data_IF_338487907543
#
_entry.id   IF_338487907543
#
_cell.length_a   1.000
_cell.length_b   1.000
_cell.length_c   1.000
_cell.angle_alpha   90.00
_cell.angle_beta   90.00
_cell.angle_gamma   90.00
#
_symmetry.space_group_name_H-M   'P 1'
#
loop_
_entity.id
_entity.type
_entity.pdbx_description
1 polymer ?
#
# COMPACT_ATOMS: atom_id res chain seq x y z
N UNK A 1 -21.13 6.57 18.51
CA UNK A 1 -20.78 5.83 17.41
C UNK A 1 -20.82 7.16 16.24
N UNK A 2 -22.13 7.85 16.34
CA UNK A 2 -22.64 8.69 15.16
C UNK A 2 -20.95 9.49 15.23
N UNK A 3 -20.37 10.56 16.08
CA UNK A 3 -18.52 11.36 17.03
C UNK A 3 -17.93 10.07 16.15
N UNK A 4 -17.65 9.15 16.21
CA UNK A 4 -16.96 7.94 15.82
C UNK A 4 -16.84 7.95 14.22
N UNK A 5 -18.19 7.93 13.53
CA UNK A 5 -18.10 7.72 12.64
C UNK A 5 -18.09 8.67 11.24
N UNK A 6 -18.14 9.96 12.15
CA UNK A 6 -18.13 11.07 11.60
C UNK A 6 -16.51 11.63 11.73
N UNK A 7 -15.55 11.12 12.68
CA UNK A 7 -14.41 11.96 12.51
C UNK A 7 -13.44 10.73 11.57
N UNK A 8 -13.80 9.46 11.23
CA UNK A 8 -13.51 8.57 10.75
C UNK A 8 -13.75 9.40 9.15
N UNK A 9 -14.94 9.46 8.50
CA UNK A 9 -15.63 10.00 7.02
C UNK A 9 -14.22 11.05 7.14
N UNK A 10 -14.59 12.08 7.45
CA UNK A 10 -13.61 12.87 8.14
C UNK A 10 -12.03 13.03 7.94
N UNK A 11 -11.01 11.84 8.69
CA UNK A 11 -10.28 12.08 8.27
C UNK A 11 -10.13 11.05 6.57
N UNK A 12 -10.78 10.45 6.51
CA UNK A 12 -10.81 9.65 4.92
C UNK A 12 -10.79 10.80 3.96
N UNK A 13 -11.60 11.49 4.14
CA UNK A 13 -11.98 12.74 3.27
C UNK A 13 -10.59 13.99 3.23
N UNK A 14 -9.81 14.22 4.30
CA UNK A 14 -8.83 14.93 4.39
C UNK A 14 -7.03 13.99 3.97
N UNK A 15 -7.21 13.29 4.28
CA UNK A 15 -5.75 12.64 4.35
C UNK A 15 -5.87 11.31 2.46
N UNK A 16 -7.23 10.88 2.77
CA UNK A 16 -7.11 9.80 1.28
C UNK A 16 -6.79 10.45 0.18
N UNK A 17 -6.86 11.72 0.01
CA UNK A 17 -6.42 12.42 -1.65
C UNK A 17 -5.01 12.98 -1.33
N UNK A 18 -4.31 12.34 -0.59
CA UNK A 18 -3.09 12.73 -0.39
C UNK A 18 -2.19 11.18 -0.76
N UNK A 19 -1.56 11.58 -1.93
CA UNK A 19 -1.54 10.82 -2.74
C UNK A 19 -0.24 10.59 -2.36
N UNK A 20 0.70 11.27 -2.15
CA UNK A 20 2.35 10.74 -1.40
C UNK A 20 2.28 10.48 -0.07
N UNK A 21 1.37 10.34 0.54
CA UNK A 21 0.94 9.25 1.82
C UNK A 21 0.46 7.86 1.32
N UNK A 22 -0.53 7.77 0.45
CA UNK A 22 -1.17 6.92 -0.07
C UNK A 22 -1.48 6.36 -1.24
N UNK A 23 -1.17 5.35 -1.63
CA UNK A 23 -1.57 4.27 -3.22
C UNK A 23 -2.46 3.80 -3.31
N UNK A 24 -3.09 3.80 -3.96
CA UNK A 24 -4.24 2.61 -4.48
C UNK A 24 -5.26 2.44 -3.35
N UNK A 25 -5.30 0.98 -2.52
CA UNK A 25 -6.06 0.14 -1.65
C UNK A 25 -4.53 0.51 -0.33
N UNK A 26 -4.33 1.14 -0.29
CA UNK A 26 -2.85 1.21 1.18
C UNK A 26 -3.02 1.58 1.78
N UNK A 27 -2.48 1.65 2.94
CA UNK A 27 -2.76 2.52 3.90
C UNK A 27 -4.00 2.52 4.78
N UNK A 28 -4.49 2.70 6.03
CA UNK A 28 -5.28 2.45 6.98
C UNK A 28 -5.57 3.89 7.64
N UNK A 29 -7.24 3.42 7.82
CA UNK A 29 -7.43 4.65 9.18
C UNK A 29 -8.50 3.73 10.18
N UNK A 30 -8.30 4.62 11.21
CA UNK A 30 -8.92 3.73 12.22
C UNK A 30 -9.69 5.06 13.33
N UNK A 31 -10.83 4.99 13.85
CA UNK A 31 -11.45 5.72 15.02
C UNK A 31 -11.49 4.97 16.06
N UNK A 32 -11.72 4.96 17.35
CA UNK A 32 -12.00 4.05 18.19
C UNK A 32 -13.01 4.93 19.25
N UNK A 33 -13.45 4.06 20.14
CA UNK A 33 -14.39 4.57 21.11
C UNK A 33 -14.24 3.28 22.36
N UNK A 34 -12.98 3.42 23.39
CA UNK A 34 -12.75 2.73 24.01
C UNK A 34 -14.06 2.01 25.10
N UNK A 35 -15.02 2.94 25.69
CA UNK A 35 -15.78 3.03 26.67
C UNK A 35 -17.13 2.27 25.71
N UNK A 36 -16.78 1.99 25.07
CA UNK A 36 -18.29 1.48 23.77
C UNK A 36 -17.20 0.00 23.45
N UNK A 37 -15.68 0.26 23.62
CA UNK A 37 -15.33 -1.07 23.07
C UNK A 37 -15.56 -1.49 21.45
N UNK A 38 -15.98 -0.07 20.80
CA UNK A 38 -16.11 -0.37 19.50
C UNK A 38 -14.48 0.59 18.47
N UNK A 39 -14.85 -0.03 17.16
CA UNK A 39 -13.42 0.51 16.82
C UNK A 39 -14.17 0.57 14.80
N UNK A 40 -13.65 1.56 14.47
CA UNK A 40 -14.09 1.59 13.07
C UNK A 40 -12.98 1.41 12.00
N UNK A 41 -12.67 0.47 11.10
CA UNK A 41 -11.55 0.22 10.73
C UNK A 41 -11.62 0.10 8.86
N UNK A 42 -10.73 0.13 8.28
CA UNK A 42 -11.36 0.30 6.52
C UNK A 42 -11.50 -0.93 6.55
N UNK A 43 -12.42 -1.03 5.24
CA UNK A 43 -12.88 -2.26 5.08
C UNK A 43 -11.26 -2.80 3.48
N UNK A 44 -11.30 -4.35 3.93
CA UNK A 44 -9.87 -5.05 3.21
C UNK A 44 -10.56 -4.36 1.28
N UNK A 45 -9.15 -4.39 0.72
CA UNK A 45 -9.66 -4.05 -1.01
C UNK A 45 -10.04 -2.83 -1.24
N UNK A 46 -10.00 -1.92 -0.04
CA UNK A 46 -11.07 -0.52 -0.71
C UNK A 46 -10.29 0.59 -0.71
N UNK A 47 -10.37 1.93 -0.64
CA UNK A 47 -9.42 3.05 -1.19
C UNK A 47 -9.91 3.73 0.53
N UNK A 48 -8.38 3.99 0.57
CA UNK A 48 -8.76 5.22 2.19
C UNK A 48 -10.16 6.62 1.39
N UNK A 49 -9.79 7.11 0.25
CA UNK A 49 -10.88 8.41 -0.18
C UNK A 49 -12.15 7.43 -0.33
N UNK A 50 -12.72 6.40 -0.54
CA UNK A 50 -13.82 6.04 -0.21
C UNK A 50 -14.05 5.83 0.95
N UNK A 51 -14.67 7.22 1.51
CA UNK A 51 -15.13 7.50 2.91
C UNK A 51 -15.98 6.84 4.03
N UNK A 52 -17.14 5.78 2.61
CA UNK A 52 -18.12 4.90 3.45
C UNK A 52 -17.45 3.87 3.41
N UNK A 53 -16.36 3.25 3.26
CA UNK A 53 -15.55 2.21 3.36
C UNK A 53 -15.40 1.50 5.04
N UNK A 54 -15.75 2.54 5.95
CA UNK A 54 -15.25 1.61 7.64
C UNK A 54 -16.46 0.91 7.93
N UNK A 55 -15.83 -0.57 8.54
CA UNK A 55 -16.54 -1.63 9.39
C UNK A 55 -16.52 -1.07 10.65
N UNK A 56 -17.26 -1.52 11.68
CA UNK A 56 -18.02 -0.87 12.86
C UNK A 56 -17.46 -2.59 13.36
N UNK A 57 -16.20 -2.57 14.19
CA UNK A 57 -15.59 -3.69 14.58
C UNK A 57 -15.41 -3.44 16.23
N UNK A 58 -15.84 -5.07 16.90
CA UNK A 58 -15.46 -5.30 18.32
C UNK A 58 -14.30 -5.08 18.96
N UNK A 59 -13.71 -3.74 19.51
CA UNK A 59 -11.99 -3.64 19.70
C UNK A 59 -11.69 -5.07 20.50
N UNK A 60 -12.49 -5.36 21.59
CA UNK A 60 -12.02 -6.51 22.40
C UNK A 60 -11.68 -7.63 21.46
N UNK A 61 -12.57 -7.95 20.94
CA UNK A 61 -12.25 -9.34 19.98
C UNK A 61 -10.84 -8.90 18.87
N UNK A 62 -10.79 -7.50 18.31
CA UNK A 62 -9.39 -7.46 17.56
C UNK A 62 -8.15 -8.04 18.72
N UNK A 63 -8.25 -7.19 19.64
CA UNK A 63 -7.14 -7.32 20.72
C UNK A 63 -6.97 -8.91 20.85
N UNK A 64 -8.13 -9.75 21.39
CA UNK A 64 -7.90 -11.08 21.36
C UNK A 64 -7.67 -11.85 20.77
N UNK A 65 -7.84 -11.46 19.10
CA UNK A 65 -7.27 -12.23 18.07
C UNK A 65 -5.52 -12.08 17.60
N UNK A 66 -5.41 -11.08 17.83
CA UNK A 66 -4.25 -10.21 18.22
C UNK A 66 -3.30 -11.36 19.04
N UNK A 67 -3.56 -11.61 20.25
CA UNK A 67 -3.36 -11.68 21.41
C UNK A 67 -2.94 -13.64 21.30
N UNK A 68 -4.27 -14.14 20.51
CA UNK A 68 -4.39 -15.19 19.66
C UNK A 68 -3.67 -15.72 18.68
N UNK A 69 -3.22 -15.02 18.13
CA UNK A 69 -2.53 -15.02 16.56
C UNK A 69 -3.33 -15.33 15.60
N UNK A 70 -4.89 -15.01 15.75
CA UNK A 70 -5.86 -15.23 14.89
C UNK A 70 -5.78 -14.25 13.72
N UNK A 71 -5.64 -14.51 12.56
CA UNK A 71 -5.73 -13.29 11.40
C UNK A 71 -6.61 -13.10 10.95
N UNK A 72 -7.83 -14.19 11.05
CA UNK A 72 -8.98 -13.58 10.93
C UNK A 72 -10.00 -13.02 11.43
N UNK A 73 -9.92 -11.58 11.16
CA UNK A 73 -10.88 -10.61 12.20
C UNK A 73 -11.93 -10.58 11.67
N UNK A 74 -12.71 -10.97 10.84
CA UNK A 74 -14.03 -11.07 9.77
C UNK A 74 -14.91 -11.33 11.24
N UNK A 75 -14.73 -12.15 12.01
CA UNK A 75 -15.57 -12.42 13.04
C UNK A 75 -16.03 -10.77 14.23
N UNK A 76 -14.73 -9.94 14.04
CA UNK A 76 -14.79 -8.68 14.87
C UNK A 76 -15.95 -7.74 14.44
N UNK A 77 -16.57 -7.77 12.50
CA UNK A 77 -17.72 -6.94 12.79
C UNK A 77 -19.13 -6.89 13.00
N UNK A 78 -19.33 -6.03 13.81
CA UNK A 78 -20.22 -5.88 14.28
C UNK A 78 -21.62 -5.85 13.19
N UNK A 79 -22.95 -6.65 13.72
CA UNK A 79 -24.28 -7.24 12.65
C UNK A 79 -24.58 -5.51 12.72
N UNK A 80 -25.43 -5.42 10.82
CA UNK A 80 -25.86 -3.84 10.92
C UNK A 80 -24.69 -2.71 10.46
N UNK A 81 -23.53 -3.12 10.49
CA UNK A 81 -22.28 -2.16 10.41
C UNK A 81 -21.57 -1.81 9.34
N UNK A 82 -21.99 -2.64 8.39
CA UNK A 82 -21.22 -2.97 6.83
C UNK A 82 -21.12 -4.40 6.50
N UNK A 83 -21.02 -4.39 5.61
CA UNK A 83 -20.56 -6.03 4.83
C UNK A 83 -18.93 -5.60 4.37
N UNK A 84 -18.58 -6.83 4.64
CA UNK A 84 -16.94 -7.23 4.16
C UNK A 84 -15.59 -7.88 5.12
N UNK A 85 -14.71 -7.53 4.95
CA UNK A 85 -13.60 -8.04 5.56
C UNK A 85 -12.73 -6.94 6.45
N UNK A 86 -12.83 -6.71 7.91
CA UNK A 86 -11.90 -5.68 7.84
C UNK A 86 -10.35 -5.56 7.12
N UNK A 87 -9.41 -4.47 7.37
CA UNK A 87 -7.96 -4.46 6.85
C UNK A 87 -7.41 -5.57 7.22
N UNK A 88 -6.44 -5.88 6.75
CA UNK A 88 -5.47 -7.24 7.26
C UNK A 88 -4.88 -6.56 8.20
N UNK A 89 -4.63 -5.52 8.04
CA UNK A 89 -4.19 -4.67 9.11
C UNK A 89 -4.37 -3.84 9.88
N UNK A 90 -5.90 -4.87 10.41
CA UNK A 90 -7.00 -3.80 11.25
C UNK A 90 -5.91 -4.17 13.11
N UNK A 91 -4.84 -5.22 13.10
CA UNK A 91 -4.30 -5.48 14.38
C UNK A 91 -3.47 -3.76 14.40
N UNK A 92 -2.78 -3.05 13.84
CA UNK A 92 -2.06 -2.33 13.83
C UNK A 92 -3.01 -0.94 14.44
N UNK A 93 -4.30 -1.12 14.56
CA UNK A 93 -5.01 -0.37 15.54
C UNK A 93 -5.80 -0.72 16.52
N UNK A 94 -5.48 -2.00 17.17
CA UNK A 94 -5.46 -2.39 18.47
C UNK A 94 -5.10 -1.35 19.00
N UNK A 95 -3.75 -0.60 19.11
CA UNK A 95 -3.26 0.30 20.31
C UNK A 95 -3.84 1.38 20.72
N UNK A 96 -3.33 1.77 22.28
CA UNK A 96 -4.67 2.42 22.42
C UNK A 96 -4.17 4.16 22.68
N UNK A 97 -4.82 4.22 21.77
CA UNK A 97 -5.02 5.57 21.02
C UNK A 97 -5.97 5.93 20.09
N UNK A 98 -6.73 6.75 20.32
CA UNK A 98 -8.56 6.75 19.60
C UNK A 98 -8.16 7.05 18.21
N UNK A 99 -7.31 7.64 17.75
CA UNK A 99 -6.82 7.38 16.23
C UNK A 99 -5.55 6.93 15.81
N UNK A 100 -5.46 6.04 14.88
CA UNK A 100 -4.63 5.69 14.26
C UNK A 100 -4.45 5.46 12.45
N UNK A 101 -3.43 6.39 12.17
CA UNK A 101 -3.79 6.33 10.67
C UNK A 101 -1.66 5.70 10.19
N UNK A 102 -2.36 4.59 9.39
CA UNK A 102 -0.97 4.32 8.93
C UNK A 102 -1.15 4.29 7.26
N UNK A 103 0.19 4.75 6.59
CA UNK A 103 0.09 4.79 5.35
C UNK A 103 1.47 4.32 4.71
N UNK A 104 1.47 4.34 3.37
CA UNK A 104 3.09 4.21 2.78
C UNK A 104 3.42 6.01 1.71
N UNK A 105 4.48 6.58 2.62
CA UNK A 105 4.42 8.22 2.43
C UNK A 105 5.44 7.68 1.29
N UNK A 106 5.60 7.15 -0.10
CA UNK A 106 6.36 7.20 -1.04
C UNK A 106 7.94 7.93 -0.78
N UNK A 107 7.62 9.78 -0.90
CA UNK A 107 8.67 10.53 -0.70
C UNK A 107 9.32 10.29 0.50
N UNK A 108 9.42 8.91 1.73
CA UNK A 108 10.18 8.80 3.28
C UNK A 108 10.70 7.15 2.30
N UNK A 109 10.19 6.37 1.16
CA UNK A 109 10.40 4.83 0.86
C UNK A 109 12.07 5.15 0.63
N UNK A 110 12.82 5.96 0.28
CA UNK A 110 14.09 6.18 0.20
C UNK A 110 14.74 6.25 1.82
N UNK A 111 14.53 6.73 2.50
CA UNK A 111 14.82 6.32 4.16
C UNK A 111 14.40 5.02 4.73
N UNK A 112 13.02 4.85 4.17
CA UNK A 112 12.59 3.73 5.11
C UNK A 112 13.33 2.33 4.73
N UNK A 113 14.06 2.34 3.47
CA UNK A 113 14.35 0.93 2.20
C UNK A 113 15.56 1.07 3.08
N UNK A 114 16.18 2.42 3.28
CA UNK A 114 17.86 2.16 3.41
C UNK A 114 18.11 1.87 4.50
N UNK A 115 18.35 0.73 5.14
CA UNK A 115 19.00 0.50 6.99
C UNK A 115 20.17 1.55 7.19
N UNK A 116 21.03 2.11 6.69
CA UNK A 116 21.76 2.80 6.81
C UNK A 116 21.60 4.28 7.32
N UNK A 117 20.40 4.59 6.94
CA UNK A 117 19.43 5.94 7.15
C UNK A 117 19.08 6.07 8.87
N UNK A 118 19.53 6.69 9.34
CA UNK A 118 18.98 6.98 10.87
C UNK A 118 17.66 8.14 10.51
N UNK A 119 16.19 7.78 10.87
CA UNK A 119 15.14 8.69 10.93
C UNK A 119 15.10 9.46 12.20
N UNK A 120 15.40 10.53 12.44
CA UNK A 120 15.16 11.22 13.57
C UNK A 120 13.53 11.97 13.12
N UNK A 121 13.14 11.66 14.11
CA UNK A 121 11.77 12.41 14.31
C UNK A 121 11.07 12.28 15.87
N UNK A 122 10.88 13.84 16.42
CA UNK A 122 10.25 13.43 17.99
C UNK A 122 9.33 12.83 18.53
N UNK A 123 9.33 11.97 19.49
CA UNK A 123 8.21 10.60 19.77
C UNK A 123 8.34 10.20 18.77
N UNK A 124 9.10 9.43 18.06
CA UNK A 124 9.21 8.49 17.28
C UNK A 124 10.10 6.99 17.50
N UNK A 125 9.24 5.85 16.87
CA UNK A 125 10.64 4.33 16.69
C UNK A 125 10.48 3.96 15.25
N UNK A 126 11.60 3.41 14.94
CA UNK A 126 11.68 2.57 13.77
C UNK A 126 12.07 1.48 14.13
N UNK A 127 10.66 0.15 13.51
CA UNK A 127 10.97 -1.10 13.19
C UNK A 127 11.45 -1.19 11.95
N UNK A 128 12.27 -2.46 12.13
CA UNK A 128 13.06 -3.37 11.16
C UNK A 128 11.14 -3.70 10.31
N UNK A 129 11.44 -4.43 8.91
CA UNK A 129 10.51 -5.00 8.40
C UNK A 129 9.87 -6.29 8.91
N UNK A 130 8.54 -6.31 9.06
CA UNK A 130 7.95 -8.04 9.37
C UNK A 130 6.68 -7.82 8.48
N UNK A 131 6.32 -8.80 8.32
CA UNK A 131 5.18 -9.28 7.46
C UNK A 131 3.51 -8.26 7.85
N UNK A 132 3.31 -8.27 6.92
CA UNK A 132 2.18 -6.87 7.64
C UNK A 132 0.81 -8.32 8.26
N UNK A 133 0.15 -7.55 9.24
CA UNK A 133 -0.73 -8.34 9.86
C UNK A 133 -0.27 -8.56 11.32
N UNK A 134 -0.53 -9.98 11.85
CA UNK A 134 -0.09 -10.05 13.34
C UNK A 134 1.63 -9.66 13.54
N UNK A 135 2.26 -10.19 12.43
CA UNK A 135 3.72 -10.36 12.56
C UNK A 135 4.31 -8.76 13.32
N UNK A 136 3.92 -8.31 12.07
CA UNK A 136 4.12 -6.78 12.20
C UNK A 136 3.59 -5.99 13.72
N UNK A 137 2.14 -6.49 14.10
CA UNK A 137 1.13 -5.83 15.21
C UNK A 137 2.44 -6.44 16.29
N UNK A 138 2.48 -7.43 16.84
CA UNK A 138 3.62 -7.98 17.65
C UNK A 138 4.77 -7.33 17.65
N UNK A 139 5.45 -7.30 16.50
CA UNK A 139 6.71 -6.21 16.48
C UNK A 139 6.19 -4.77 17.44
N UNK A 140 5.25 -4.00 16.44
CA UNK A 140 4.94 -2.85 17.29
C UNK A 140 4.63 -3.29 18.66
N UNK A 141 3.98 -4.06 19.20
CA UNK A 141 3.65 -4.35 20.64
C UNK A 141 5.14 -4.53 21.38
N UNK A 142 5.96 -4.74 21.15
CA UNK A 142 7.40 -4.91 21.41
C UNK A 142 8.05 -3.52 21.83
N UNK A 143 8.13 -2.99 21.08
CA UNK A 143 8.03 -1.28 20.72
C UNK A 143 7.57 -0.09 21.40
N UNK A 144 6.15 -0.54 21.52
CA UNK A 144 4.65 0.34 21.91
C UNK A 144 5.53 0.80 23.45
N UNK A 145 5.56 2.81 23.35
CA UNK A 145 5.20 3.51 24.85
C UNK A 145 4.50 4.41 24.32
N UNK A 146 3.55 4.50 25.38
CA UNK A 146 2.23 5.86 25.92
C UNK A 146 2.91 7.51 24.73
N UNK A 147 4.39 7.49 24.94
CA UNK A 147 4.80 8.57 24.85
C UNK A 147 5.38 8.85 23.54
N UNK A 148 5.57 7.39 22.51
CA UNK A 148 5.71 7.55 21.24
C UNK A 148 4.22 7.50 20.56
N UNK A 149 3.91 8.71 19.19
CA UNK A 149 3.26 8.61 18.76
C UNK A 149 3.21 8.62 16.97
N UNK A 150 4.79 8.36 16.67
CA UNK A 150 5.01 8.15 15.35
C UNK A 150 5.64 6.59 15.02
N UNK A 151 5.56 5.59 14.21
CA UNK A 151 6.18 4.39 13.72
C UNK A 151 6.67 4.32 12.58
N UNK A 152 8.13 4.48 11.94
CA UNK A 152 8.80 4.42 11.03
C UNK A 152 8.68 2.93 10.88
N UNK A 153 7.96 2.42 9.67
CA UNK A 153 8.17 1.14 9.77
C UNK A 153 9.17 1.00 7.83
N UNK A 154 10.03 0.02 8.40
CA UNK A 154 11.51 -0.46 7.33
C UNK A 154 10.60 -0.89 6.12
N UNK A 155 10.54 -0.77 4.93
CA UNK A 155 10.29 -1.67 3.60
C UNK A 155 9.00 -1.27 3.85
N UNK A 156 7.76 -0.40 4.52
CA UNK A 156 6.95 -0.28 4.51
C UNK A 156 6.09 0.73 4.26
N UNK A 157 5.94 1.43 5.90
CA UNK A 157 5.81 3.10 5.56
C UNK A 157 5.26 3.68 6.76
N UNK A 158 4.32 4.79 7.41
CA UNK A 158 3.99 5.32 8.50
C UNK A 158 3.50 5.00 9.40
N UNK A 159 3.18 5.17 10.61
CA UNK A 159 1.92 4.59 11.53
C UNK A 159 2.03 6.27 12.76
N UNK A 160 0.99 6.83 12.30
CA UNK A 160 0.70 8.11 13.42
C UNK A 160 -0.57 7.56 14.46
N UNK A 161 0.02 7.65 15.71
CA UNK A 161 -1.13 7.70 16.53
C UNK A 161 -1.65 9.08 17.13
N UNK A 162 -3.05 9.26 17.29
CA UNK A 162 -3.27 10.67 18.24
C UNK A 162 -4.78 10.70 18.41
N UNK A 163 -5.32 11.36 19.31
CA UNK A 163 -6.17 11.51 20.21
C UNK A 163 -7.12 12.37 19.27
N UNK A 164 -6.68 13.61 18.63
CA UNK A 164 -7.55 14.09 17.81
C UNK A 164 -7.36 14.16 16.25
N UNK A 165 -8.57 14.64 15.20
CA UNK A 165 -8.01 14.97 14.06
C UNK A 165 -6.70 16.16 13.72
N UNK A 166 -6.68 16.36 14.84
CA UNK A 166 -5.68 17.88 14.35
C UNK A 166 -4.58 17.26 14.88
N UNK A 167 -4.46 16.70 15.75
CA UNK A 167 -2.94 15.85 16.15
C UNK A 167 -2.44 15.13 15.36
N UNK A 168 -2.94 14.42 14.38
CA UNK A 168 -3.23 13.49 13.63
C UNK A 168 -2.18 14.27 12.22
N UNK A 169 -3.36 15.13 11.73
CA UNK A 169 -2.99 16.44 10.64
C UNK A 169 -1.57 17.07 11.08
N UNK A 170 -1.55 17.60 12.22
CA UNK A 170 -0.17 18.08 12.61
C UNK A 170 0.98 17.54 12.56
N UNK A 171 0.90 16.37 12.95
CA UNK A 171 1.96 15.34 13.23
C UNK A 171 2.35 14.86 11.32
N UNK A 172 1.24 14.76 10.18
CA UNK A 172 2.02 14.57 9.51
C UNK A 172 2.09 15.57 8.52
N UNK A 173 1.40 16.77 8.65
CA UNK A 173 2.48 18.05 8.04
C UNK A 173 3.96 17.75 8.78
N UNK A 174 4.20 18.02 10.03
CA UNK A 174 5.52 18.43 10.36
C UNK A 174 6.59 16.39 10.21
N UNK A 175 5.87 15.52 9.91
CA UNK A 175 6.93 14.60 8.72
C UNK A 175 6.80 15.00 7.22
N UNK A 176 6.01 15.84 6.80
CA UNK A 176 6.11 16.02 5.18
C UNK A 176 6.79 17.08 5.32
N UNK A 177 7.10 17.80 5.84
CA UNK A 177 8.09 19.07 5.98
C UNK A 177 9.53 18.65 6.37
N UNK A 178 9.71 17.61 6.99
CA UNK A 178 10.99 17.24 7.79
C UNK A 178 11.62 16.50 7.03
N UNK A 179 11.09 15.43 6.31
CA UNK A 179 11.10 14.43 5.88
C UNK A 179 10.96 14.21 4.45
N UNK A 180 10.18 14.82 4.10
CA UNK A 180 9.81 14.28 2.59
C UNK A 180 10.97 15.04 1.47
N UNK A 181 10.67 14.39 0.46
CA UNK A 181 11.89 15.02 -0.84
C UNK A 181 11.41 14.93 -1.99
N UNK A 182 10.84 16.23 -2.80
CA UNK A 182 10.12 16.55 -3.76
C UNK A 182 10.15 15.93 -5.10
N UNK A 183 9.43 15.74 -5.92
CA UNK A 183 9.83 15.23 -7.27
C UNK A 183 8.66 15.40 -8.35
N UNK A 184 8.82 15.21 -9.05
CA UNK A 184 7.97 16.38 -10.88
C UNK A 184 7.68 14.93 -11.67
N UNK A 185 6.42 15.16 -12.37
CA UNK A 185 5.78 14.30 -13.41
C UNK A 185 4.88 14.70 -14.68
N UNK A 186 5.12 13.96 -15.85
CA UNK A 186 5.02 13.88 -17.17
C UNK A 186 3.94 12.68 -18.05
N UNK A 187 3.07 12.76 -18.93
CA UNK A 187 2.30 12.02 -19.69
C UNK A 187 2.62 11.39 -21.38
N UNK A 188 2.32 9.86 -21.64
CA UNK A 188 2.13 10.20 -23.18
C UNK A 188 0.94 8.43 -23.74
N UNK A 189 1.19 8.88 -25.51
CA UNK A 189 0.43 7.81 -25.59
C UNK A 189 0.63 6.52 -26.10
N UNK A 190 -0.18 6.00 -26.34
CA UNK A 190 -0.25 4.28 -26.67
C UNK A 190 0.17 3.83 -27.83
N UNK A 191 0.61 1.88 -27.88
CA UNK A 191 1.11 1.47 -28.81
C UNK A 191 -0.38 -0.10 -28.86
N UNK A 192 -1.17 -0.14 -30.13
CA UNK A 192 -2.16 -0.77 -30.11
C UNK A 192 -1.33 -2.46 -30.21
N UNK A 193 0.07 -2.48 -30.92
CA UNK A 193 0.47 -4.13 -30.76
C UNK A 193 0.54 -4.75 -29.57
N UNK A 194 0.84 -3.94 -27.94
CA UNK A 194 1.01 -4.79 -26.80
C UNK A 194 -0.54 -4.95 -26.42
N UNK A 195 -1.60 -4.38 -26.85
CA UNK A 195 -2.93 -4.65 -26.31
C UNK A 195 -3.30 -5.83 -27.02
N UNK A 196 -3.37 -5.89 -28.48
CA UNK A 196 -3.66 -7.14 -28.80
C UNK A 196 -2.83 -8.88 -28.44
N UNK A 197 -1.88 -8.51 -28.46
CA UNK A 197 -1.12 -9.72 -28.05
C UNK A 197 -1.64 -9.96 -26.23
N UNK A 198 -1.73 -8.88 -25.16
CA UNK A 198 -2.36 -9.12 -24.27
C UNK A 198 -3.79 -9.68 -23.95
N UNK A 199 -4.28 -9.28 -24.56
CA UNK A 199 -5.38 -9.85 -25.00
C UNK A 199 -5.91 -10.92 -25.61
N UNK A 200 -4.50 -11.46 -26.56
CA UNK A 200 -4.60 -13.21 -26.96
C UNK A 200 -4.03 -14.02 -25.93
N UNK A 201 -2.80 -13.23 -24.79
CA UNK A 201 -2.39 -14.50 -23.72
C UNK A 201 -3.47 -14.34 -22.77
N UNK A 202 -4.35 -13.61 -22.98
CA UNK A 202 -5.41 -13.67 -21.43
C UNK A 202 -6.70 -13.34 -21.71
N UNK A 203 -7.29 -13.68 -23.02
CA UNK A 203 -8.62 -14.16 -23.45
C UNK A 203 -9.27 -12.65 -22.53
N UNK A 204 -9.01 -11.63 -22.38
CA UNK A 204 -9.76 -10.94 -21.44
C UNK A 204 -9.11 -9.73 -22.62
N UNK A 205 -9.97 -8.32 -21.84
CA UNK A 205 -9.69 -7.23 -22.06
C UNK A 205 -8.69 -6.20 -21.50
N UNK A 206 -7.57 -6.48 -21.41
CA UNK A 206 -6.84 -5.43 -20.44
C UNK A 206 -6.90 -4.35 -20.84
N UNK A 207 -6.70 -3.18 -19.77
CA UNK A 207 -6.77 -1.97 -20.10
C UNK A 207 -5.29 -1.63 -19.92
N UNK A 208 -4.63 -1.00 -20.80
CA UNK A 208 -3.25 -0.19 -20.99
C UNK A 208 -3.31 1.30 -20.61
N UNK A 209 -2.84 1.93 -19.83
CA UNK A 209 -2.71 3.20 -19.64
C UNK A 209 -1.01 3.85 -19.88
N UNK A 210 -0.68 4.72 -20.62
CA UNK A 210 0.67 5.25 -20.69
C UNK A 210 0.75 6.27 -19.66
N UNK A 211 1.95 6.44 -19.25
CA UNK A 211 2.56 6.95 -18.43
C UNK A 211 4.35 7.70 -18.75
N UNK A 212 3.94 8.61 -18.19
CA UNK A 212 5.26 9.49 -18.77
C UNK A 212 6.36 9.54 -17.44
N UNK A 213 7.73 9.47 -17.51
CA UNK A 213 8.84 9.45 -16.50
C UNK A 213 10.15 9.99 -17.22
N UNK A 214 10.49 11.05 -16.42
CA UNK A 214 12.03 11.15 -17.12
C UNK A 214 12.98 10.65 -15.94
N UNK A 215 12.40 9.87 -15.45
CA UNK A 215 13.73 8.71 -14.85
C UNK A 215 13.83 7.34 -15.96
N UNK A 216 15.13 7.52 -16.23
CA UNK A 216 15.68 6.57 -16.76
C UNK A 216 15.48 5.02 -15.92
N UNK A 217 15.25 3.58 -16.52
CA UNK A 217 15.31 2.53 -15.80
C UNK A 217 16.24 2.17 -16.04
N UNK A 218 17.67 2.79 -14.79
CA UNK A 218 18.99 1.71 -14.94
C UNK A 218 18.71 0.18 -14.34
N UNK A 219 17.78 -0.18 -13.87
CA UNK A 219 17.73 -1.38 -12.74
C UNK A 219 16.67 -2.27 -13.04
N UNK A 220 16.86 -3.76 -12.51
CA UNK A 220 15.57 -4.97 -12.07
C UNK A 220 14.47 -4.37 -11.25
N UNK A 221 13.59 -4.26 -11.59
CA UNK A 221 12.50 -3.67 -10.49
C UNK A 221 12.79 -4.83 -9.59
N UNK A 222 13.13 -4.33 -8.10
CA UNK A 222 12.87 -5.39 -6.97
C UNK A 222 11.90 -4.84 -5.95
N UNK A 223 10.72 -5.67 -5.32
CA UNK A 223 9.81 -5.64 -4.77
C UNK A 223 10.60 -4.56 -3.13
N UNK A 224 10.40 -3.20 -3.05
CA UNK A 224 11.19 -2.89 -1.41
C UNK A 224 10.13 -2.53 -0.43
N UNK A 225 8.86 -2.77 -0.65
CA UNK A 225 7.23 -2.70 0.04
C UNK A 225 6.26 -3.71 -0.29
N UNK A 226 5.57 -4.72 0.27
CA UNK A 226 4.19 -5.49 0.24
C UNK A 226 3.19 -5.11 -0.84
N UNK A 227 3.09 -3.53 -1.36
CA UNK A 227 2.23 -2.84 -1.85
C UNK A 227 3.04 -3.01 -3.51
N UNK A 228 3.97 -2.93 -3.40
CA UNK A 228 5.29 -2.87 -5.19
C UNK A 228 4.64 -4.93 -5.34
N UNK A 229 5.63 -5.48 -4.21
CA UNK A 229 5.17 -7.15 -4.42
C UNK A 229 3.93 -7.57 -4.89
N UNK A 230 3.06 -6.97 -4.62
CA UNK A 230 1.18 -7.23 -4.66
C UNK A 230 0.48 -6.85 -5.98
N UNK A 231 1.33 -5.33 -6.25
CA UNK A 231 0.33 -4.81 -7.54
C UNK A 231 1.41 -4.74 -8.60
N UNK A 232 2.15 -4.06 -8.59
CA UNK A 232 3.31 -4.36 -9.75
C UNK A 232 4.34 -5.62 -9.75
N UNK A 233 4.08 -6.82 -9.00
CA UNK A 233 4.73 -8.12 -8.85
C UNK A 233 5.89 -8.03 -9.20
N UNK A 234 6.24 -9.03 -10.48
CA UNK A 234 7.73 -8.72 -10.53
C UNK A 234 8.14 -7.37 -11.21
N UNK A 235 9.57 -7.84 -11.76
CA UNK A 235 9.71 -6.48 -12.88
C UNK A 235 9.12 -6.61 -13.83
N UNK A 236 9.14 -4.73 -14.57
CA UNK A 236 8.21 -4.13 -15.78
C UNK A 236 8.65 -5.44 -16.48
N UNK A 237 7.86 -5.71 -17.72
CA UNK A 237 8.79 -5.82 -19.09
C UNK A 237 9.39 -4.93 -19.95
N UNK A 238 10.36 -4.70 -19.88
CA UNK A 238 11.37 -4.06 -21.00
C UNK A 238 11.58 -4.01 -21.90
N UNK A 239 11.34 -3.23 -22.90
CA UNK A 239 12.08 -2.91 -24.48
C UNK A 239 13.25 -1.54 -24.66
N UNK A 240 14.00 -2.63 -24.50
CA UNK A 240 14.93 -1.85 -24.66
C UNK A 240 15.77 -1.35 -25.89
N UNK A 241 15.48 -1.96 -27.34
CA UNK A 241 15.51 -2.25 -28.55
C UNK A 241 14.68 -2.46 -29.34
N UNK A 242 14.28 -1.20 -30.21
CA UNK A 242 13.20 -0.96 -30.94
C UNK A 242 13.33 -2.12 -32.11
N UNK A 243 14.07 -2.82 -32.35
CA UNK A 243 14.21 -4.07 -33.05
C UNK A 243 13.49 -5.07 -31.96
N UNK A 244 13.30 -5.25 -30.86
CA UNK A 244 12.45 -5.90 -29.95
C UNK A 244 11.11 -6.06 -30.62
N UNK A 245 10.73 -7.74 -30.74
CA UNK A 245 9.95 -8.09 -31.15
C UNK A 245 8.40 -8.02 -29.64
N UNK A 246 7.33 -7.42 -29.72
CA UNK A 246 6.80 -7.35 -28.24
C UNK A 246 6.02 -8.50 -28.34
N UNK A 247 5.60 -9.49 -29.21
CA UNK A 247 5.16 -10.72 -29.22
C UNK A 247 5.54 -11.43 -28.92
N UNK A 248 6.89 -11.30 -28.86
CA UNK A 248 7.71 -12.29 -28.51
C UNK A 248 8.28 -12.69 -26.93
N UNK A 249 8.82 -11.46 -26.98
CA UNK A 249 9.07 -10.70 -25.29
C UNK A 249 7.48 -11.15 -24.29
N UNK A 250 6.11 -10.74 -24.78
CA UNK A 250 5.56 -10.82 -23.89
C UNK A 250 5.18 -12.13 -23.88
N UNK A 251 5.21 -13.38 -24.69
CA UNK A 251 4.87 -14.74 -24.70
C UNK A 251 6.05 -15.26 -23.98
N UNK A 252 7.39 -14.80 -23.89
CA UNK A 252 8.29 -15.56 -23.25
C UNK A 252 7.97 -14.95 -21.21
N UNK A 253 7.92 -13.80 -21.53
CA UNK A 253 7.24 -13.46 -20.40
C UNK A 253 5.91 -14.32 -19.47
N UNK A 254 4.96 -14.23 -20.12
CA UNK A 254 4.04 -14.64 -19.81
C UNK A 254 4.50 -16.21 -19.13
N UNK A 255 5.04 -17.18 -20.34
CA UNK A 255 5.30 -18.36 -20.29
C UNK A 255 6.61 -18.89 -18.93
N UNK A 256 6.84 -17.81 -18.71
CA UNK A 256 7.83 -17.87 -17.44
C UNK A 256 7.16 -17.88 -16.14
N UNK A 257 5.92 -16.51 -16.14
CA UNK A 257 6.02 -15.94 -15.06
C UNK A 257 4.46 -16.36 -14.60
N UNK A 258 3.41 -17.29 -16.35
CA UNK A 258 2.16 -17.75 -15.52
C UNK A 258 0.91 -16.19 -15.48
N UNK A 259 1.53 -14.92 -15.12
CA UNK A 259 0.48 -14.15 -15.73
C UNK A 259 1.22 -12.97 -16.48
N UNK A 260 0.60 -12.16 -16.94
CA UNK A 260 1.20 -10.76 -17.82
C UNK A 260 1.99 -10.10 -16.80
N UNK A 261 2.79 -9.02 -17.30
CA UNK A 261 3.62 -7.80 -16.78
C UNK A 261 1.97 -6.65 -16.19
N UNK A 262 2.26 -6.36 -15.17
CA UNK A 262 1.74 -5.29 -14.66
C UNK A 262 2.45 -3.75 -15.07
N UNK A 263 3.23 -4.11 -15.62
CA UNK A 263 3.84 -2.34 -16.03
C UNK A 263 5.00 -3.14 -17.24
N UNK A 264 5.01 -2.37 -18.21
CA UNK A 264 5.80 -2.74 -19.45
C UNK A 264 6.86 -0.95 -19.45
N UNK A 265 8.00 -0.92 -19.89
CA UNK A 265 8.84 0.15 -20.10
C UNK A 265 9.47 -0.18 -21.40
N UNK A 266 8.69 1.13 -22.74
CA UNK A 266 9.20 0.88 -23.61
C UNK A 266 9.22 2.47 -24.08
N UNK A 267 10.28 2.92 -24.88
CA UNK A 267 10.73 4.20 -25.55
C UNK A 267 10.67 5.16 -24.81
N UNK A 268 10.93 5.44 -23.05
CA UNK A 268 10.47 6.12 -22.16
C UNK A 268 9.56 6.25 -21.93
N UNK A 269 8.45 5.18 -21.82
CA UNK A 269 7.17 5.09 -21.63
C UNK A 269 7.04 3.99 -21.02
N UNK A 270 5.93 4.07 -19.67
CA UNK A 270 5.28 3.45 -19.12
C UNK A 270 4.08 2.99 -19.43
N UNK A 271 3.93 1.75 -19.96
CA UNK A 271 2.98 1.12 -19.95
C UNK A 271 1.80 -0.05 -19.03
N UNK A 272 1.20 1.10 -18.10
CA UNK A 272 0.55 0.06 -17.15
C UNK A 272 -0.70 -0.77 -17.28
N UNK A 273 -0.48 -1.91 -16.67
CA UNK A 273 -1.35 -3.01 -17.50
C UNK A 273 -2.87 -3.35 -16.09
N UNK A 274 -4.28 -3.17 -16.49
CA UNK A 274 -5.15 -3.49 -15.76
C UNK A 274 -6.58 -3.81 -16.36
N UNK A 275 -6.99 -4.50 -15.29
CA UNK A 275 -8.67 -4.56 -15.34
C UNK A 275 -9.45 -3.87 -15.49
N UNK A 276 -9.30 -2.61 -14.93
CA UNK A 276 -10.32 -0.88 -14.58
C UNK A 276 -9.59 -0.08 -15.10
N UNK A 277 -9.89 0.68 -15.14
CA UNK A 277 -9.45 2.40 -14.89
C UNK A 277 -8.76 2.58 -13.67
N UNK A 278 -9.56 1.74 -13.07
CA UNK A 278 -9.46 2.30 -11.10
C UNK A 278 -7.78 1.12 -10.66
N UNK A 279 -7.89 -0.08 -11.31
CA UNK A 279 -6.91 -0.59 -11.41
C UNK A 279 -5.61 0.21 -11.45
N UNK A 280 -5.54 0.45 -13.05
CA UNK A 280 -4.23 0.88 -13.76
C UNK A 280 -3.93 2.41 -12.99
N UNK A 281 -4.98 3.16 -12.46
CA UNK A 281 -4.59 4.58 -11.71
C UNK A 281 -4.17 3.74 -10.06
N UNK A 282 -4.45 2.89 -9.52
CA UNK A 282 -3.55 2.44 -8.23
C UNK A 282 -2.14 1.77 -8.69
N UNK A 283 -1.74 0.75 -9.48
CA UNK A 283 -0.85 0.29 -9.89
C UNK A 283 0.12 1.92 -10.46
N UNK A 284 -0.16 2.43 -11.01
CA UNK A 284 0.40 3.73 -11.35
C UNK A 284 0.75 4.76 -10.12
N UNK A 285 0.02 4.93 -9.22
CA UNK A 285 0.38 5.77 -8.12
C UNK A 285 1.02 4.66 -6.92
N UNK A 286 1.27 3.32 -6.92
CA UNK A 286 2.05 2.64 -6.61
C UNK A 286 3.97 2.51 -7.12
N UNK A 287 3.34 2.55 -8.67
CA UNK A 287 4.50 2.84 -9.50
C UNK A 287 5.44 4.13 -9.18
N UNK A 288 4.84 5.28 -9.08
CA UNK A 288 5.23 7.05 -8.59
C UNK A 288 5.75 6.32 -7.05
N UNK A 289 6.12 5.47 -6.27
CA UNK A 289 6.21 4.96 -4.94
C UNK A 289 7.73 4.27 -5.14
N UNK A 290 7.61 3.59 -6.56
CA UNK A 290 8.80 2.84 -6.36
C UNK A 290 9.81 4.02 -7.05
N UNK A 291 9.41 4.42 -7.92
CA UNK A 291 10.50 5.75 -8.82
C UNK A 291 11.02 6.27 -8.14
N UNK A 292 10.33 6.65 -6.65
CA UNK A 292 11.30 7.67 -6.00
C UNK A 292 12.48 6.46 -4.98
N UNK A 293 12.29 5.43 -4.94
CA UNK A 293 13.53 4.94 -4.20
C UNK A 293 14.57 4.91 -4.77
N UNK A 294 15.58 5.17 -3.86
CA UNK A 294 16.95 5.38 -4.11
C UNK A 294 17.51 4.11 -4.61
N UNK A 295 19.13 3.89 -6.01
CA UNK A 295 19.28 2.80 -6.30
C UNK A 295 19.80 2.11 -5.04
N UNK A 296 20.33 2.43 -3.93
CA UNK A 296 20.91 1.66 -2.58
C UNK A 296 20.34 1.27 -1.91
N UNK A 297 18.64 1.38 -1.92
CA UNK A 297 17.38 1.01 -0.86
C UNK A 297 17.85 -0.51 -1.03
N UNK A 298 17.23 -0.85 0.27
CA UNK A 298 17.07 -2.36 0.25
C UNK A 298 15.73 -3.08 0.22
N UNK A 299 15.81 -4.27 -1.12
CA UNK A 299 14.83 -4.75 -1.27
C UNK A 299 13.98 -5.71 -0.06
N UNK A 300 13.05 -6.20 -0.50
CA UNK A 300 12.63 -7.65 0.17
C UNK A 300 13.22 -8.35 -0.29
N UNK A 301 13.47 -9.54 0.48
CA UNK A 301 13.96 -10.98 -0.33
C UNK A 301 13.13 -12.05 -1.19
N UNK A 302 13.31 -12.76 -1.77
CA UNK A 302 12.56 -13.63 -2.53
C UNK A 302 11.66 -14.43 -1.81
N UNK A 303 12.02 -14.94 -0.71
CA UNK A 303 11.18 -15.49 0.62
C UNK A 303 10.03 -14.61 0.77
N UNK A 304 10.36 -13.20 1.21
CA UNK A 304 9.32 -12.29 1.95
C UNK A 304 8.34 -12.04 0.97
N UNK A 305 9.00 -11.64 -0.50
CA UNK A 305 8.41 -11.67 -1.47
C UNK A 305 7.33 -12.70 -1.81
N UNK A 306 7.81 -13.94 -1.80
CA UNK A 306 6.90 -14.92 -2.10
C UNK A 306 5.62 -15.23 -0.84
N UNK A 307 5.93 -14.89 0.22
CA UNK A 307 5.12 -14.88 1.49
C UNK A 307 4.01 -13.86 1.50
N UNK A 308 4.07 -12.99 0.54
CA UNK A 308 3.30 -11.85 0.58
C UNK A 308 2.30 -12.17 -0.11
N UNK A 309 3.15 -12.97 -1.54
CA UNK A 309 2.35 -12.86 -3.22
C UNK A 309 1.61 -13.87 -2.71
N UNK A 310 1.61 -15.17 -1.95
CA UNK A 310 1.27 -16.26 -2.07
C UNK A 310 -0.03 -15.96 -0.59
N UNK A 311 0.24 -15.02 0.01
CA UNK A 311 -1.54 -15.19 1.15
C UNK A 311 -2.47 -14.94 0.74
N UNK A 312 -3.41 -15.52 0.38
CA UNK A 312 -4.58 -15.63 0.51
C UNK A 312 -5.50 -14.27 0.80
N UNK A 313 -5.08 -13.54 1.77
CA UNK A 313 -5.43 -12.05 2.50
C UNK A 313 -4.98 -11.43 1.72
N UNK A 314 -4.27 -11.36 0.95
CA UNK A 314 -3.52 -10.26 -0.47
C UNK A 314 -4.06 -10.93 -2.00
N UNK A 315 -4.32 -12.25 -1.95
CA UNK A 315 -4.95 -12.68 -3.29
C UNK A 315 -6.42 -11.49 -3.27
N UNK A 316 -7.37 -11.60 -2.15
CA UNK A 316 -8.90 -11.60 -1.54
C UNK A 316 -8.53 -10.13 -1.64
N UNK A 317 -7.44 -9.05 -1.41
CA UNK A 317 -7.23 -7.75 -1.86
C UNK A 317 -7.20 -7.31 -3.32
N UNK A 318 -6.39 -8.16 -3.98
CA UNK A 318 -6.10 -7.90 -5.71
C UNK A 318 -7.27 -7.63 -6.04
N UNK A 319 -8.32 -9.02 -5.80
CA UNK A 319 -9.24 -9.58 -6.25
C UNK A 319 -10.55 -8.42 -5.90
N UNK A 320 -10.27 -7.61 -5.53
CA UNK A 320 -12.06 -6.63 -5.18
C UNK A 320 -11.41 -5.30 -6.04
N UNK A 321 -10.28 -5.20 -7.05
CA UNK A 321 -9.79 -4.60 -8.28
C UNK A 321 -9.64 -4.89 -9.59
N UNK A 322 -10.03 -6.26 -9.54
CA UNK A 322 -10.65 -7.41 -10.74
C UNK A 322 -11.65 -7.12 -11.32
#
# INVERSE_FOLDING_TARGET
MEVMKQDYETLCRLIGPWTDWIQGPGGNISVKDEQANRIIVKKSGTLVSAYNNGLVCDLAKIREALATENEDVSHTVLEGTGIGKPSIEAFLHAFPRRIIVHTHPYPLMTALCNPETTIEFPNSKTLDYFKPGVPLANALAAVYTPDANVYFLRNHGVIVMGDTIQEILATMAAIATTLFNPTPHTNIPLATKLFNKLHELTYTKPLIKPFFTSHVLERIFLPFSPDIAVFLHEAPLIFEDPADDPAKKLTAYYNRNHHIPAVIFANGTFYIIGHTNEDCYNKYEILLAYLHVAPHSNFLLESQVAEIVNWDKEKLRQAAFK
#
